data_IF_747325981701
#
_entry.id   IF_747325981701
#
_cell.length_a   1.000
_cell.length_b   1.000
_cell.length_c   1.000
_cell.angle_alpha   90.00
_cell.angle_beta   90.00
_cell.angle_gamma   90.00
#
_symmetry.space_group_name_H-M   'P 1'
#
loop_
_entity.id
_entity.type
_entity.pdbx_description
1 polymer ?
#
# COMPACT_ATOMS: atom_id res chain seq x y z
N UNK A 1 22.07 -3.76 -22.28
CA UNK A 1 20.70 -3.55 -21.92
C UNK A 1 19.96 -2.86 -21.09
N UNK A 2 19.59 -1.61 -21.56
CA UNK A 2 19.65 -0.46 -21.20
C UNK A 2 18.42 0.39 -21.11
N UNK A 3 17.78 -0.68 -20.72
CA UNK A 3 16.06 -0.29 -20.97
C UNK A 3 14.70 -0.17 -19.79
N UNK A 4 15.43 -0.50 -18.57
CA UNK A 4 14.61 -0.13 -17.38
C UNK A 4 14.66 0.19 -16.09
N UNK A 5 15.94 1.08 -16.01
CA UNK A 5 15.62 1.99 -15.01
C UNK A 5 13.96 2.59 -14.92
N UNK A 6 13.05 2.35 -14.85
CA UNK A 6 12.23 3.32 -14.92
C UNK A 6 11.75 3.93 -13.49
N UNK A 7 12.22 4.57 -13.48
CA UNK A 7 12.54 5.65 -12.72
C UNK A 7 10.99 6.29 -12.02
N UNK A 8 10.18 5.51 -11.34
CA UNK A 8 8.36 6.15 -11.29
C UNK A 8 8.42 7.32 -10.30
N UNK A 9 7.64 8.45 -11.26
CA UNK A 9 7.70 9.66 -10.81
C UNK A 9 6.30 9.69 -9.97
N UNK A 10 5.23 9.41 -10.14
CA UNK A 10 3.61 8.81 -9.00
C UNK A 10 3.39 7.12 -9.04
N UNK A 11 3.31 6.67 -7.95
CA UNK A 11 2.62 5.25 -7.53
C UNK A 11 1.32 5.47 -7.54
N UNK A 12 0.65 4.82 -7.64
CA UNK A 12 -0.37 4.73 -7.23
C UNK A 12 -1.37 3.14 -6.59
N UNK A 13 -1.61 3.21 -5.51
CA UNK A 13 -2.00 1.39 -5.41
C UNK A 13 -3.45 1.72 -4.66
N UNK A 14 -4.44 0.57 -5.40
CA UNK A 14 -5.53 0.81 -4.43
C UNK A 14 -5.30 -0.89 -3.93
N UNK A 15 -4.77 -1.06 -2.93
CA UNK A 15 -4.40 -2.97 -2.76
C UNK A 15 -6.09 -3.54 -1.90
N UNK A 16 -5.80 -4.82 -2.17
CA UNK A 16 -6.47 -4.95 -2.14
C UNK A 16 -6.19 -5.40 -0.01
N UNK A 17 -7.38 -4.45 0.82
CA UNK A 17 -6.76 -3.92 1.90
C UNK A 17 -7.92 -4.58 2.79
N UNK A 18 -8.87 -5.36 2.82
CA UNK A 18 -9.88 -6.03 3.46
C UNK A 18 -9.42 -7.23 4.33
N UNK A 19 -9.49 -7.08 5.55
CA UNK A 19 -9.36 -7.87 6.65
C UNK A 19 -10.01 -9.33 6.01
N UNK A 20 -9.41 -10.72 6.12
CA UNK A 20 -9.88 -12.16 5.55
C UNK A 20 -9.12 -12.87 6.03
N UNK A 21 -9.62 -14.22 6.72
CA UNK A 21 -8.90 -15.42 7.63
C UNK A 21 -7.90 -15.94 6.15
N UNK A 22 -7.04 -16.72 7.05
CA UNK A 22 -6.31 -17.47 5.96
C UNK A 22 -6.11 -18.06 5.25
N UNK A 23 -7.26 -18.89 5.32
CA UNK A 23 -8.31 -19.60 3.95
C UNK A 23 -8.64 -19.04 2.61
N UNK A 24 -9.69 -17.65 2.91
CA UNK A 24 -9.30 -17.34 1.86
C UNK A 24 -8.68 -16.08 1.26
N UNK A 25 -7.79 -15.88 1.82
CA UNK A 25 -6.39 -15.48 1.77
C UNK A 25 -5.31 -16.30 0.82
N UNK A 26 -5.24 -17.29 1.23
CA UNK A 26 -4.88 -18.07 0.46
C UNK A 26 -4.79 -18.96 -0.83
N UNK A 27 -6.79 -18.89 -0.61
CA UNK A 27 -7.37 -18.76 -2.06
C UNK A 27 -7.16 -17.98 -3.39
N UNK A 28 -7.56 -16.86 -2.26
CA UNK A 28 -7.01 -15.43 -3.65
C UNK A 28 -6.06 -15.53 -4.39
N UNK A 29 -4.72 -16.02 -3.90
CA UNK A 29 -3.84 -16.03 -4.33
C UNK A 29 -3.45 -17.14 -5.47
N UNK A 30 -3.91 -18.37 -4.86
CA UNK A 30 -3.84 -19.81 -6.07
C UNK A 30 -5.68 -19.73 -6.93
N UNK A 31 -6.19 -19.41 -7.01
CA UNK A 31 -7.45 -19.01 -7.94
C UNK A 31 -6.98 -17.43 -8.31
N UNK A 32 -6.87 -16.77 -8.25
CA UNK A 32 -6.58 -15.56 -8.69
C UNK A 32 -8.21 -15.00 -9.42
N UNK A 33 -9.18 -14.98 -8.74
CA UNK A 33 -10.27 -14.64 -9.08
C UNK A 33 -10.74 -13.64 -8.55
N UNK A 34 -12.29 -12.77 -8.60
CA UNK A 34 -12.53 -11.77 -7.74
C UNK A 34 -11.67 -11.41 -6.56
N UNK A 35 -11.59 -12.38 -5.76
CA UNK A 35 -11.10 -12.28 -4.24
C UNK A 35 -10.07 -11.38 -4.23
N UNK A 36 -9.05 -11.63 -4.96
CA UNK A 36 -7.89 -10.90 -5.04
C UNK A 36 -7.87 -9.63 -5.25
N UNK A 37 -9.01 -8.76 -5.48
CA UNK A 37 -9.58 -7.23 -5.49
C UNK A 37 -9.46 -7.20 -4.10
N UNK A 38 -10.13 -7.93 -3.06
CA UNK A 38 -10.40 -7.34 -1.66
C UNK A 38 -9.50 -7.81 -0.95
N UNK A 39 -9.46 -9.58 -0.61
CA UNK A 39 -8.37 -10.11 -0.02
C UNK A 39 -7.02 -9.79 0.71
N UNK A 40 -6.97 -8.83 2.17
CA UNK A 40 -5.90 -8.54 2.02
C UNK A 40 -5.21 -9.54 3.49
N UNK A 41 -5.58 -10.92 3.57
CA UNK A 41 -5.00 -11.40 4.92
C UNK A 41 -5.24 -10.82 6.27
N UNK A 42 -4.80 -11.33 7.54
CA UNK A 42 -5.29 -10.87 9.00
C UNK A 42 -5.92 -9.66 9.06
N UNK A 43 -5.02 -8.75 8.67
CA UNK A 43 -4.96 -7.36 9.22
C UNK A 43 -5.72 -6.31 7.89
N UNK A 44 -5.75 -7.35 6.45
CA UNK A 44 -5.77 -6.67 5.32
C UNK A 44 -4.15 -6.15 4.85
N UNK A 45 -3.51 -6.48 5.34
CA UNK A 45 -1.72 -5.82 4.99
C UNK A 45 -0.84 -6.90 4.45
N UNK A 46 -1.31 -8.05 4.42
CA UNK A 46 -0.41 -9.20 3.79
C UNK A 46 0.05 -8.38 2.52
N UNK A 47 -0.61 -8.21 1.39
CA UNK A 47 0.00 -7.45 0.21
C UNK A 47 0.49 -6.20 -0.07
N UNK A 48 0.28 -5.35 1.15
CA UNK A 48 0.71 -4.01 1.62
C UNK A 48 2.32 -3.97 2.21
N UNK A 49 2.15 -4.41 3.27
CA UNK A 49 3.42 -4.85 3.79
C UNK A 49 4.41 -5.61 2.67
N UNK A 50 4.14 -6.43 1.85
CA UNK A 50 5.24 -6.55 0.99
C UNK A 50 5.78 -5.39 -0.03
N UNK A 51 4.25 -4.70 -0.37
CA UNK A 51 4.85 -3.91 -1.23
C UNK A 51 5.75 -3.09 -0.79
N UNK A 52 5.43 -2.75 0.40
CA UNK A 52 6.35 -1.05 1.22
C UNK A 52 7.74 -1.83 1.46
N UNK A 53 8.41 -2.61 1.54
CA UNK A 53 9.50 -3.51 1.41
C UNK A 53 9.99 -3.32 0.02
N UNK A 54 9.49 -3.41 -1.11
CA UNK A 54 10.15 -2.93 -2.42
C UNK A 54 9.87 -1.63 -2.75
N UNK A 55 9.56 -0.71 -2.20
CA UNK A 55 9.14 0.54 -2.03
C UNK A 55 9.97 1.36 -2.73
N UNK A 56 11.44 1.31 -2.17
CA UNK A 56 12.59 1.98 -2.17
C UNK A 56 13.17 1.46 -3.78
N UNK A 57 12.79 0.51 -4.26
CA UNK A 57 13.38 0.09 -5.23
C UNK A 57 12.90 0.72 -6.85
N UNK A 58 11.48 0.99 -6.59
CA UNK A 58 10.90 1.18 -7.70
C UNK A 58 10.30 2.86 -8.16
N UNK A 59 10.55 3.53 -6.44
CA UNK A 59 9.92 4.90 -6.71
C UNK A 59 11.13 5.55 -6.59
N UNK A 60 11.29 6.99 -7.52
CA UNK A 60 12.78 7.72 -7.61
C UNK A 60 12.63 8.79 -6.76
N UNK A 61 13.98 9.40 -6.24
CA UNK A 61 13.72 10.36 -5.55
C UNK A 61 13.04 11.97 -5.94
N UNK A 62 12.43 12.34 -4.98
CA UNK A 62 11.22 13.25 -5.56
C UNK A 62 10.19 12.40 -6.03
N UNK A 63 9.74 11.08 -6.10
CA UNK A 63 8.85 10.52 -6.56
C UNK A 63 8.05 10.17 -5.41
N UNK A 64 6.22 10.55 -5.54
CA UNK A 64 5.00 10.21 -4.78
C UNK A 64 4.21 8.97 -5.22
N UNK A 65 3.66 8.80 -3.66
CA UNK A 65 3.43 7.24 -3.50
C UNK A 65 1.88 7.23 -3.28
N UNK A 66 1.18 7.21 -3.89
CA UNK A 66 -1.16 7.28 -3.01
C UNK A 66 -1.09 5.90 -2.52
N UNK A 67 -1.39 5.01 -1.43
CA UNK A 67 -2.01 4.14 -0.92
C UNK A 67 -3.21 4.33 -0.70
N UNK A 68 -4.25 3.30 -0.86
CA UNK A 68 -5.32 3.54 -0.29
C UNK A 68 -5.69 2.75 0.67
N UNK A 69 -6.17 3.11 2.13
CA UNK A 69 -6.56 1.82 3.40
C UNK A 69 -7.33 2.25 4.04
N UNK A 70 -7.62 0.94 4.66
CA UNK A 70 -9.25 1.34 5.53
C UNK A 70 -8.47 1.81 7.44
N UNK A 71 -8.67 2.21 7.78
CA UNK A 71 -8.93 3.24 9.60
C UNK A 71 -8.33 1.32 9.82
N UNK A 72 -8.95 0.34 10.32
CA UNK A 72 -8.12 -1.33 10.57
C UNK A 72 -7.07 -1.72 9.75
N UNK A 73 -6.68 -1.16 8.65
CA UNK A 73 -5.44 -1.27 8.02
C UNK A 73 -4.23 -0.52 9.27
N UNK A 74 -4.78 0.07 10.71
CA UNK A 74 -3.74 0.88 11.29
C UNK A 74 -2.81 1.38 10.73
N UNK A 75 -3.58 2.66 9.67
CA UNK A 75 -2.92 3.75 9.14
C UNK A 75 -1.38 4.39 9.36
N UNK A 76 -1.52 4.67 10.75
CA UNK A 76 -0.24 4.84 11.52
C UNK A 76 1.13 4.44 11.46
N UNK A 77 0.59 2.93 11.71
CA UNK A 77 1.90 1.96 11.98
C UNK A 77 2.50 2.02 10.34
N UNK A 78 1.86 1.99 9.19
CA UNK A 78 2.35 2.07 8.26
C UNK A 78 2.87 3.13 7.72
N UNK A 79 2.49 4.51 7.73
CA UNK A 79 3.58 5.89 8.11
C UNK A 79 4.64 5.82 9.07
N UNK A 80 4.68 5.07 9.89
CA UNK A 80 5.44 5.01 10.53
C UNK A 80 6.79 4.19 10.36
N UNK A 81 6.73 2.89 9.55
CA UNK A 81 7.12 1.68 8.92
C UNK A 81 8.06 2.83 7.96
N UNK A 82 7.22 3.37 6.88
CA UNK A 82 7.55 4.30 5.66
C UNK A 82 8.62 5.73 6.68
N UNK A 83 8.55 6.19 7.16
CA UNK A 83 9.00 7.27 7.96
C UNK A 83 10.42 6.69 8.37
N UNK A 84 10.60 5.48 9.09
CA UNK A 84 11.52 4.30 9.18
C UNK A 84 12.87 4.84 7.67
N UNK A 85 11.76 4.10 6.82
CA UNK A 85 12.88 3.51 5.67
C UNK A 85 12.86 5.16 4.74
N UNK A 86 12.89 6.08 5.33
CA UNK A 86 13.47 7.37 4.71
C UNK A 86 12.57 8.40 4.06
N UNK A 87 11.53 7.77 3.71
CA UNK A 87 10.33 8.34 3.34
C UNK A 87 9.60 9.73 4.43
N UNK A 88 9.12 10.66 3.64
CA UNK A 88 7.89 11.47 4.12
C UNK A 88 6.52 10.89 3.86
N UNK A 89 5.90 10.74 4.83
CA UNK A 89 4.71 9.91 5.18
C UNK A 89 3.28 10.66 5.79
N UNK A 90 2.39 11.32 4.89
CA UNK A 90 1.18 11.58 5.98
C UNK A 90 0.16 11.01 5.42
N UNK A 91 -1.31 11.84 6.20
CA UNK A 91 -2.64 11.70 5.31
C UNK A 91 -3.09 12.47 4.38
N UNK A 92 -3.10 11.93 3.29
CA UNK A 92 -3.12 13.47 2.26
C UNK A 92 -5.18 13.48 2.41
N UNK A 93 -5.83 12.33 2.60
CA UNK A 93 -7.38 12.52 2.78
C UNK A 93 -8.01 11.34 3.82
N UNK A 94 -9.05 12.01 4.02
CA UNK A 94 -9.79 10.34 5.24
C UNK A 94 -11.38 10.99 4.53
N UNK A 95 -12.29 9.51 4.22
CA UNK A 95 -13.48 9.51 3.66
C UNK A 95 -14.30 8.42 4.31
N UNK A 96 -15.47 8.57 5.28
CA UNK A 96 -16.44 7.97 5.51
C UNK A 96 -17.09 7.44 4.41
N UNK A 97 -17.25 6.19 3.99
CA UNK A 97 -18.29 5.59 2.56
C UNK A 97 -18.63 4.12 3.63
N UNK A 98 -20.19 4.34 3.86
CA UNK A 98 -20.67 2.98 4.43
C UNK A 98 -20.39 3.46 5.92
N UNK A 99 -20.18 1.77 5.89
CA UNK A 99 -19.48 1.79 7.60
C UNK A 99 -18.02 1.17 7.29
N UNK A 100 -17.35 1.91 6.28
CA UNK A 100 -16.00 1.80 6.31
C UNK A 100 -15.55 3.32 6.46
N UNK A 101 -14.30 3.42 7.12
CA UNK A 101 -13.41 4.85 7.29
C UNK A 101 -12.22 4.46 6.25
N UNK A 102 -12.25 4.95 5.01
CA UNK A 102 -10.77 5.09 4.35
C UNK A 102 -10.24 6.31 4.21
N UNK A 103 -9.16 5.73 4.27
CA UNK A 103 -7.57 7.16 4.62
C UNK A 103 -6.74 6.53 2.86
N UNK A 104 -6.43 7.69 2.18
CA UNK A 104 -5.76 8.11 1.80
C UNK A 104 -4.10 8.13 1.60
N UNK A 105 -3.27 7.46 1.93
CA UNK A 105 -1.80 7.50 2.25
C UNK A 105 -0.74 8.30 1.34
N UNK A 106 -0.19 9.74 1.78
CA UNK A 106 0.90 10.11 0.55
C UNK A 106 2.38 9.68 1.39
N UNK A 107 3.13 9.27 0.46
CA UNK A 107 4.58 9.21 0.83
C UNK A 107 5.47 9.78 0.07
N UNK A 108 6.44 10.27 -0.13
CA UNK A 108 7.21 11.18 -0.70
C UNK A 108 8.82 10.43 -0.44
N UNK A 109 9.15 10.21 -1.62
CA UNK A 109 10.78 10.13 -1.13
C UNK A 109 11.78 11.45 -1.37
N UNK A 110 12.45 11.78 -0.80
CA UNK A 110 13.59 12.98 -0.60
C UNK A 110 14.19 12.63 -1.76
N UNK A 111 14.44 14.15 -2.27
CA UNK A 111 15.43 14.27 -3.05
C UNK A 111 16.64 14.60 -2.43
N UNK A 112 17.71 13.56 -2.32
CA UNK A 112 19.26 13.67 -2.13
C UNK A 112 20.01 14.56 -2.39
#
# INVERSE_FOLDING_TARGET
>A
MDWLCVEVDLLVFNPPYVPTDAEEYMQSLKCRDISAAWAGGGRGREVIDRFLQELSRVIRPGGLVYLVVLENNEPEEILDFVRREGFRAEIAMSRTAGIEKLHVLRFERPIA
#
